data_IF_820844726104
#
_entry.id   IF_820844726104
#
_cell.length_a   1.000
_cell.length_b   1.000
_cell.length_c   1.000
_cell.angle_alpha   90.00
_cell.angle_beta   90.00
_cell.angle_gamma   90.00
#
_symmetry.space_group_name_H-M   'P 1'
#
loop_
_entity.id
_entity.type
_entity.pdbx_description
1 polymer ?
#
# COMPACT_ATOMS: atom_id res chain seq x y z
N UNK A 1 7.10 14.66 -2.25
CA UNK A 1 6.76 14.31 -0.83
C UNK A 1 5.83 15.18 -0.61
N UNK A 2 4.36 14.62 -0.15
CA UNK A 2 3.67 15.25 0.59
C UNK A 2 3.52 14.97 2.25
N UNK A 3 3.58 16.32 2.67
CA UNK A 3 3.81 16.41 4.01
C UNK A 3 2.94 16.37 5.00
N UNK A 4 2.94 15.75 6.06
CA UNK A 4 1.32 15.37 7.28
C UNK A 4 0.86 16.89 6.96
N UNK A 5 1.58 18.22 6.84
CA UNK A 5 1.11 19.54 6.86
C UNK A 5 0.53 19.57 6.17
N UNK A 6 1.06 19.58 4.50
CA UNK A 6 -0.13 19.32 3.31
C UNK A 6 -1.49 19.13 3.41
N UNK A 7 -1.31 17.77 4.45
CA UNK A 7 -2.84 16.81 4.01
C UNK A 7 -3.67 17.88 4.85
N UNK A 8 -3.71 18.26 6.08
CA UNK A 8 -4.47 19.17 6.93
C UNK A 8 -4.92 20.30 6.58
N UNK A 9 -3.90 21.15 5.33
CA UNK A 9 -4.08 22.44 4.76
C UNK A 9 -4.65 22.27 3.54
N UNK A 10 -5.72 21.25 3.47
CA UNK A 10 -5.92 21.46 1.87
C UNK A 10 -7.62 20.66 2.09
N UNK A 11 -7.75 19.78 3.33
CA UNK A 11 -8.76 19.60 3.46
C UNK A 11 -9.84 20.59 4.32
N UNK A 12 -11.30 20.80 4.18
CA UNK A 12 -12.08 21.41 4.67
C UNK A 12 -11.70 21.98 6.08
N UNK A 13 -12.19 23.99 5.21
CA UNK A 13 -12.02 24.34 6.50
C UNK A 13 -13.07 24.20 7.85
N UNK A 14 -12.22 24.37 9.36
CA UNK A 14 -12.96 23.51 10.32
C UNK A 14 -12.82 22.21 10.83
N UNK A 15 -12.47 21.17 9.31
CA UNK A 15 -12.12 19.88 9.91
C UNK A 15 -11.25 19.87 10.97
N UNK A 16 -10.08 20.47 11.30
CA UNK A 16 -9.60 20.16 12.35
C UNK A 16 -9.88 21.45 13.89
N UNK A 17 -9.42 20.76 14.81
CA UNK A 17 -8.86 21.86 16.23
C UNK A 17 -7.70 21.63 16.52
N UNK A 18 -6.94 22.76 17.79
CA UNK A 18 -5.63 22.42 17.89
C UNK A 18 -5.92 21.48 19.17
N UNK A 19 -4.57 20.74 19.07
CA UNK A 19 -4.07 19.35 19.94
C UNK A 19 -4.19 20.03 21.10
N UNK A 20 -3.06 21.35 21.68
CA UNK A 20 -2.71 21.70 22.63
C UNK A 20 -2.95 23.20 22.65
N UNK A 21 -4.35 23.32 22.56
CA UNK A 21 -5.12 25.10 23.51
C UNK A 21 -4.83 26.17 22.26
N UNK A 22 -4.75 27.26 22.08
CA UNK A 22 -5.09 28.23 21.53
C UNK A 22 -3.33 29.35 21.70
N UNK A 23 -3.09 28.80 22.59
CA UNK A 23 -1.45 29.68 22.91
C UNK A 23 -0.23 29.07 22.40
N UNK A 24 0.20 30.26 21.64
CA UNK A 24 1.77 30.48 20.90
C UNK A 24 1.77 30.93 19.22
N UNK A 25 3.08 31.26 19.13
CA UNK A 25 3.29 31.59 18.11
C UNK A 25 3.92 29.98 16.93
N UNK A 26 3.01 29.86 15.96
CA UNK A 26 2.69 28.56 15.34
C UNK A 26 4.85 28.15 15.13
N UNK A 27 4.95 26.93 15.31
CA UNK A 27 6.30 26.31 15.24
C UNK A 27 5.94 24.69 14.49
N UNK A 28 6.40 24.44 12.90
CA UNK A 28 6.17 23.24 12.54
C UNK A 28 6.92 22.07 13.97
N UNK A 29 6.39 20.94 13.55
CA UNK A 29 7.25 19.56 14.28
C UNK A 29 7.46 18.74 13.00
N UNK A 30 8.64 18.70 13.27
CA UNK A 30 9.59 18.01 12.34
C UNK A 30 9.96 16.63 12.75
N UNK A 31 10.00 15.59 12.40
CA UNK A 31 9.85 14.38 12.39
C UNK A 31 10.97 13.54 11.51
N UNK A 32 12.11 12.96 11.99
CA UNK A 32 13.34 12.50 11.61
C UNK A 32 13.13 11.00 11.21
N UNK A 33 12.68 10.40 9.91
CA UNK A 33 12.89 8.94 9.81
C UNK A 33 14.38 8.60 9.47
N UNK A 34 14.79 6.85 9.72
CA UNK A 34 15.85 6.27 9.70
C UNK A 34 16.58 6.92 8.80
N UNK A 35 16.50 7.12 7.66
CA UNK A 35 17.47 7.50 6.70
C UNK A 35 17.73 9.22 7.00
N UNK A 36 18.38 9.32 5.78
CA UNK A 36 19.55 10.79 5.84
C UNK A 36 18.05 11.84 5.23
N UNK A 37 17.04 11.46 4.50
CA UNK A 37 16.55 12.27 4.17
C UNK A 37 15.96 13.69 5.27
N UNK A 38 15.29 14.76 4.53
CA UNK A 38 15.09 15.91 5.21
C UNK A 38 14.10 15.31 6.50
N UNK A 39 13.78 16.14 7.76
CA UNK A 39 12.64 15.65 7.91
C UNK A 39 10.96 16.08 7.34
N UNK A 40 10.14 14.65 8.29
CA UNK A 40 9.08 15.17 7.78
C UNK A 40 8.18 16.29 8.30
N UNK A 41 7.72 17.30 8.04
CA UNK A 41 7.12 18.66 8.67
C UNK A 41 5.34 18.03 9.30
N UNK A 42 5.16 18.21 10.01
CA UNK A 42 3.97 17.96 10.47
C UNK A 42 3.01 19.25 10.82
N UNK A 43 2.49 19.43 10.24
CA UNK A 43 1.69 20.90 10.33
C UNK A 43 1.20 21.81 9.54
N UNK A 44 0.56 22.55 9.33
CA UNK A 44 -0.20 23.79 9.46
C UNK A 44 -1.40 23.83 9.11
N UNK A 45 -2.61 24.66 9.49
CA UNK A 45 -3.61 25.13 9.14
C UNK A 45 -3.58 26.68 9.31
N UNK A 46 -4.14 27.30 8.08
CA UNK A 46 -4.93 28.61 7.80
C UNK A 46 -6.08 28.01 7.80
N UNK A 47 -6.99 29.00 9.16
CA UNK A 47 -8.35 29.46 9.24
C UNK A 47 -7.56 30.89 8.24
N UNK A 48 -8.19 31.16 7.43
CA UNK A 48 -8.38 32.13 6.74
C UNK A 48 -9.93 32.64 6.14
N UNK A 49 -10.86 32.00 7.00
CA UNK A 49 -12.29 32.21 6.56
C UNK A 49 -13.27 32.49 7.97
N UNK A 50 -12.84 33.55 8.98
CA UNK A 50 -13.10 34.54 9.88
C UNK A 50 -13.23 35.59 9.17
N UNK A 51 -13.01 36.03 7.60
CA UNK A 51 -12.72 37.51 6.98
C UNK A 51 -14.35 37.80 7.53
N UNK A 52 -14.76 38.25 8.14
CA UNK A 52 -16.11 39.28 8.74
C UNK A 52 -16.11 39.40 10.00
N UNK A 53 -15.59 39.79 10.83
CA UNK A 53 -15.34 41.18 11.98
C UNK A 53 -13.85 41.45 12.41
N UNK A 54 -13.06 42.62 11.72
CA UNK A 54 -12.63 43.67 13.26
C UNK A 54 -10.57 42.80 13.29
N UNK A 55 -9.47 43.31 12.57
CA UNK A 55 -8.13 42.80 13.32
C UNK A 55 -7.84 42.02 12.84
N UNK A 56 -7.43 41.56 11.69
CA UNK A 56 -5.98 40.84 11.35
C UNK A 56 -5.08 39.72 11.69
N UNK A 57 -5.76 38.96 12.76
CA UNK A 57 -5.36 37.68 13.48
C UNK A 57 -5.54 36.45 12.76
N UNK A 58 -5.68 35.77 11.88
CA UNK A 58 -5.75 34.58 11.55
C UNK A 58 -4.65 33.93 12.37
N UNK A 59 -5.65 32.76 13.02
CA UNK A 59 -5.43 31.49 14.12
C UNK A 59 -4.85 30.78 13.45
N UNK A 60 -3.48 30.18 13.73
CA UNK A 60 -2.62 29.29 12.79
C UNK A 60 -2.41 28.70 14.50
N UNK A 61 -2.62 27.15 14.25
CA UNK A 61 -2.69 26.07 14.97
C UNK A 61 -1.04 25.43 15.12
N UNK A 62 -0.59 24.77 15.71
CA UNK A 62 0.61 24.29 15.49
C UNK A 62 0.71 22.79 15.83
N UNK A 63 -0.46 21.63 16.48
CA UNK A 63 -0.59 20.50 15.97
C UNK A 63 -2.12 20.41 16.13
N UNK A 64 -2.78 19.57 15.02
CA UNK A 64 -3.94 19.40 15.06
C UNK A 64 -4.63 18.19 15.47
N UNK A 65 -6.05 17.83 15.60
CA UNK A 65 -6.75 16.90 15.95
C UNK A 65 -7.86 16.98 14.96
N UNK A 66 -8.47 15.74 13.64
CA UNK A 66 -9.16 15.57 13.09
C UNK A 66 -10.63 16.05 14.45
N UNK A 67 -11.91 16.10 13.89
CA UNK A 67 -13.32 16.44 14.22
C UNK A 67 -13.70 15.68 13.72
N UNK A 68 -13.69 14.89 12.91
CA UNK A 68 -14.08 13.56 12.31
C UNK A 68 -12.95 12.45 12.85
N UNK A 69 -13.34 11.17 12.59
CA UNK A 69 -12.87 9.90 12.87
C UNK A 69 -12.06 9.33 12.04
N UNK A 70 -12.61 9.40 10.79
CA UNK A 70 -11.87 9.07 9.77
C UNK A 70 -11.03 10.10 8.84
N UNK A 71 -11.26 11.37 9.66
CA UNK A 71 -10.14 12.30 8.71
C UNK A 71 -8.46 12.05 9.54
N UNK A 72 -7.73 12.51 8.27
CA UNK A 72 -6.35 11.70 8.76
C UNK A 72 -5.52 12.68 10.72
N UNK A 73 -4.85 11.53 11.11
CA UNK A 73 -4.66 11.69 12.62
C UNK A 73 -3.39 12.15 12.87
N UNK A 74 -2.56 13.55 12.59
CA UNK A 74 -1.23 13.45 12.57
C UNK A 74 -0.76 12.92 13.57
N UNK A 75 -1.06 13.01 14.96
CA UNK A 75 -0.45 12.85 16.28
C UNK A 75 -0.13 11.26 16.20
N UNK A 76 -1.15 10.53 15.97
CA UNK A 76 -1.07 9.19 15.70
C UNK A 76 -0.25 8.74 14.86
N UNK A 77 -0.27 9.57 13.69
CA UNK A 77 0.99 9.10 12.62
C UNK A 77 2.44 8.99 13.22
N UNK A 78 2.75 10.39 14.00
CA UNK A 78 3.76 10.76 14.53
C UNK A 78 4.22 9.59 15.63
N UNK A 79 3.21 9.00 16.91
CA UNK A 79 3.47 7.66 17.05
C UNK A 79 3.81 6.91 16.31
N UNK A 80 3.00 6.37 15.11
CA UNK A 80 3.10 5.40 14.36
C UNK A 80 4.24 5.16 14.09
N UNK A 81 5.06 6.08 13.61
CA UNK A 81 6.68 6.27 13.09
C UNK A 81 7.34 6.02 14.11
N UNK A 82 7.18 6.76 14.91
CA UNK A 82 8.10 6.35 16.41
C UNK A 82 8.19 4.73 16.57
N UNK A 83 6.87 4.34 16.57
CA UNK A 83 6.92 3.06 17.28
C UNK A 83 7.46 1.73 16.05
N UNK A 84 6.91 2.25 14.82
CA UNK A 84 7.53 1.54 13.47
C UNK A 84 9.38 1.61 13.60
N UNK A 85 9.76 2.89 13.75
CA UNK A 85 11.18 2.64 13.84
C UNK A 85 11.74 2.29 15.34
N UNK A 86 11.80 2.56 15.80
CA UNK A 86 12.05 1.52 17.31
C UNK A 86 11.56 -0.12 16.91
N UNK A 87 10.53 -0.36 16.99
CA UNK A 87 11.10 -1.75 16.64
C UNK A 87 11.56 -2.73 14.94
N UNK A 88 12.00 -1.72 14.33
CA UNK A 88 12.89 -2.28 12.96
C UNK A 88 14.17 -1.78 12.73
N UNK A 89 13.82 -0.89 13.44
CA UNK A 89 15.54 0.36 12.74
C UNK A 89 16.59 -0.02 14.41
N UNK A 90 15.94 0.15 14.95
CA UNK A 90 16.34 -0.05 16.49
C UNK A 90 17.41 -1.08 17.24
N UNK A 91 18.05 -1.70 17.30
CA UNK A 91 18.50 -2.83 17.61
C UNK A 91 17.90 -2.87 19.26
N UNK A 92 18.11 -4.23 19.99
CA UNK A 92 17.51 -4.35 20.95
C UNK A 92 18.77 -3.52 21.94
N UNK A 93 19.69 -3.41 22.10
CA UNK A 93 20.71 -2.84 23.33
C UNK A 93 20.21 -1.05 23.23
N UNK A 94 19.25 -0.81 22.77
CA UNK A 94 18.96 0.33 22.21
C UNK A 94 17.49 0.60 22.74
N UNK A 95 16.68 -0.24 23.06
CA UNK A 95 15.54 -0.68 22.93
C UNK A 95 14.54 -0.04 24.06
N UNK A 96 15.72 -0.02 25.35
CA UNK A 96 15.00 0.98 26.55
C UNK A 96 14.59 2.40 26.46
N UNK A 97 15.63 3.01 25.68
CA UNK A 97 15.41 4.16 25.43
C UNK A 97 14.24 4.45 24.32
N UNK A 98 13.21 3.97 23.74
CA UNK A 98 12.18 3.84 23.42
C UNK A 98 11.05 3.74 24.24
N UNK A 99 11.10 2.29 24.94
CA UNK A 99 10.33 1.58 25.61
C UNK A 99 10.54 1.37 27.09
N UNK A 100 11.41 2.27 27.80
CA UNK A 100 11.38 2.31 29.00
C UNK A 100 9.71 3.03 29.59
N UNK A 101 9.04 1.78 30.77
CA UNK A 101 8.24 2.42 30.89
C UNK A 101 8.00 3.40 31.79
N UNK A 102 8.79 4.23 32.20
CA UNK A 102 9.08 5.79 32.95
C UNK A 102 9.92 6.44 32.12
N UNK A 103 10.89 6.61 31.68
CA UNK A 103 11.75 7.32 31.04
C UNK A 103 11.75 7.44 29.20
N UNK A 104 10.99 6.37 28.76
CA UNK A 104 11.28 5.70 27.60
C UNK A 104 10.39 7.00 26.26
N UNK A 105 10.86 6.84 25.24
CA UNK A 105 10.56 8.11 24.30
C UNK A 105 8.54 8.10 24.09
N UNK A 106 8.46 6.96 23.93
CA UNK A 106 6.84 6.10 23.87
C UNK A 106 6.06 6.43 24.91
N UNK A 107 6.72 6.76 26.34
CA UNK A 107 5.79 6.80 27.63
C UNK A 107 5.97 8.52 27.58
N UNK A 108 6.77 9.12 27.34
CA UNK A 108 7.05 9.92 27.66
C UNK A 108 6.17 11.00 26.51
N UNK A 109 6.26 10.83 25.28
CA UNK A 109 5.31 11.31 24.17
C UNK A 109 3.34 10.89 24.51
N UNK A 110 3.18 10.07 25.84
CA UNK A 110 2.06 9.69 26.12
C UNK A 110 1.55 10.53 27.29
N UNK A 111 2.72 10.39 28.25
CA UNK A 111 2.00 11.94 29.05
C UNK A 111 2.20 13.42 28.72
N UNK A 112 3.08 14.10 27.76
CA UNK A 112 2.66 14.85 27.19
C UNK A 112 1.16 15.17 26.54
N UNK A 113 0.73 13.93 25.81
CA UNK A 113 -0.48 14.60 25.03
C UNK A 113 -1.36 14.21 26.86
N UNK A 114 -1.73 13.56 27.41
CA UNK A 114 -2.44 13.36 28.82
C UNK A 114 -2.44 14.62 29.68
N UNK A 115 -1.36 14.92 29.40
CA UNK A 115 -0.89 16.15 30.02
C UNK A 115 -1.62 17.65 29.52
N UNK A 116 -1.63 17.54 28.13
CA UNK A 116 -1.70 18.83 27.21
C UNK A 116 -0.74 19.36 27.00
N UNK A 117 0.62 19.42 27.40
CA UNK A 117 2.17 19.66 27.22
C UNK A 117 2.66 19.70 25.83
N UNK A 118 1.80 21.03 24.95
CA UNK A 118 2.91 20.84 23.60
C UNK A 118 4.36 20.86 24.07
N UNK A 119 4.91 22.16 24.66
CA UNK A 119 6.79 22.01 25.37
C UNK A 119 7.05 20.79 25.18
N UNK A 120 6.36 19.56 26.52
CA UNK A 120 6.85 18.62 26.78
C UNK A 120 6.68 17.31 25.51
N UNK A 121 6.07 17.75 24.60
CA UNK A 121 5.62 16.70 23.28
C UNK A 121 6.73 17.06 22.07
N UNK A 122 6.93 18.35 22.31
CA UNK A 122 8.49 19.26 21.27
C UNK A 122 9.47 18.59 21.53
N UNK A 123 9.58 18.78 23.04
CA UNK A 123 10.93 18.32 23.52
C UNK A 123 11.24 16.80 23.44
N UNK A 124 10.26 15.99 23.61
CA UNK A 124 10.29 14.14 23.37
C UNK A 124 10.24 14.05 21.59
N UNK A 125 9.75 14.39 20.60
CA UNK A 125 9.94 14.85 19.64
C UNK A 125 11.56 15.01 19.04
N UNK A 126 12.12 15.95 19.67
CA UNK A 126 13.77 16.41 19.94
C UNK A 126 14.50 15.43 20.22
N UNK A 127 14.20 15.16 21.39
CA UNK A 127 14.81 13.56 22.14
C UNK A 127 15.21 12.67 21.05
N UNK A 128 13.97 12.57 20.34
CA UNK A 128 13.24 11.43 18.99
C UNK A 128 14.79 11.25 17.71
N UNK A 129 14.55 12.91 17.53
CA UNK A 129 15.38 13.25 16.51
C UNK A 129 16.57 12.95 16.98
N UNK A 130 17.43 13.69 17.50
CA UNK A 130 18.66 13.36 18.22
C UNK A 130 19.15 11.92 18.08
N UNK A 131 18.09 11.27 19.07
CA UNK A 131 18.50 9.87 19.16
C UNK A 131 19.00 9.31 17.72
N UNK A 132 17.93 9.35 17.06
CA UNK A 132 17.96 8.62 15.59
C UNK A 132 18.91 9.15 14.54
N UNK A 133 19.20 10.48 15.18
CA UNK A 133 20.82 11.18 14.27
C UNK A 133 21.66 10.38 14.59
N UNK A 134 21.68 10.32 15.91
CA UNK A 134 23.20 9.58 16.53
C UNK A 134 23.25 8.02 15.71
N UNK A 135 22.32 7.55 16.42
CA UNK A 135 21.94 6.19 15.80
C UNK A 135 22.61 5.98 14.04
N UNK A 136 21.73 6.76 13.46
CA UNK A 136 22.37 6.72 12.14
C UNK A 136 23.99 7.03 11.95
N UNK A 137 24.48 8.58 12.73
CA UNK A 137 26.08 8.48 12.29
C UNK A 137 26.45 7.15 12.97
N UNK A 138 26.32 6.65 14.06
CA UNK A 138 27.70 5.57 14.58
C UNK A 138 27.64 4.35 13.65
N UNK A 139 26.24 4.11 12.61
CA UNK A 139 25.79 3.19 11.77
C UNK A 139 25.12 2.13 12.56
N UNK A 140 24.64 2.15 13.73
CA UNK A 140 24.27 1.15 14.37
C UNK A 140 22.14 1.34 13.48
N UNK A 141 21.99 2.03 12.96
CA UNK A 141 21.05 1.64 11.87
C UNK A 141 21.03 1.13 10.74
N UNK A 142 22.07 1.27 10.35
CA UNK A 142 22.63 0.63 9.00
C UNK A 142 23.30 -0.79 9.20
N UNK A 143 23.85 -1.08 10.08
CA UNK A 143 23.94 -2.81 10.60
C UNK A 143 22.69 -3.04 11.05
N UNK A 144 21.38 -2.36 11.14
CA UNK A 144 20.37 -3.52 11.69
C UNK A 144 19.89 -3.97 10.35
N UNK A 145 19.68 -2.74 9.05
CA UNK A 145 19.48 -3.08 7.79
C UNK A 145 19.88 -3.89 7.26
N UNK A 146 21.70 -3.84 7.28
CA UNK A 146 22.12 -4.83 6.55
C UNK A 146 21.75 -6.31 7.20
N UNK A 147 21.29 -6.61 8.01
CA UNK A 147 20.83 -7.69 9.13
C UNK A 147 19.23 -7.87 9.04
N UNK A 148 18.81 -7.49 8.04
CA UNK A 148 17.14 -7.46 7.17
C UNK A 148 16.84 -8.13 6.19
N UNK A 149 16.65 -9.10 6.20
CA UNK A 149 16.47 -9.62 5.07
C UNK A 149 15.44 -9.60 4.02
N UNK A 150 14.18 -9.41 5.00
CA UNK A 150 13.02 -9.33 4.43
C UNK A 150 12.01 -8.05 5.27
N UNK A 151 11.29 -7.69 4.70
CA UNK A 151 10.23 -6.30 5.45
C UNK A 151 9.26 -7.16 5.96
N UNK A 152 8.83 -6.57 7.20
CA UNK A 152 7.84 -7.11 7.94
C UNK A 152 6.36 -6.59 7.64
N UNK A 153 4.98 -7.21 7.61
CA UNK A 153 4.02 -6.61 7.26
C UNK A 153 3.93 -5.14 7.77
N UNK A 154 3.83 -5.08 9.20
CA UNK A 154 3.82 -4.14 9.66
C UNK A 154 4.36 -2.88 9.77
N UNK A 155 5.37 -2.85 9.31
CA UNK A 155 6.53 -1.92 8.06
C UNK A 155 5.70 -1.57 6.83
N UNK A 156 5.69 -2.52 5.93
CA UNK A 156 5.28 -2.71 5.19
C UNK A 156 3.69 -1.91 4.97
N UNK A 157 2.89 -1.92 6.07
CA UNK A 157 1.58 -1.55 6.04
C UNK A 157 1.64 0.17 6.56
N UNK A 158 2.69 0.44 7.42
CA UNK A 158 2.72 1.76 7.88
C UNK A 158 3.36 2.58 6.65
N UNK A 159 4.11 1.95 5.66
CA UNK A 159 4.63 2.49 4.52
C UNK A 159 3.43 2.62 3.56
N UNK A 160 2.80 1.90 3.23
CA UNK A 160 1.45 2.13 2.40
C UNK A 160 0.59 2.85 2.43
N UNK A 161 0.31 2.96 4.13
CA UNK A 161 -0.55 3.71 4.30
C UNK A 161 -0.46 5.41 4.43
N UNK A 162 0.65 5.62 4.68
CA UNK A 162 1.16 6.89 4.56
C UNK A 162 1.13 7.40 3.22
N UNK A 163 1.32 6.20 2.15
CA UNK A 163 0.60 7.03 0.92
C UNK A 163 -0.17 6.80 0.51
N UNK A 164 -1.03 6.20 0.75
CA UNK A 164 -2.66 5.98 0.74
C UNK A 164 -3.42 7.43 1.36
N UNK A 165 -2.93 7.38 2.47
CA UNK A 165 -3.20 9.32 3.07
C UNK A 165 -3.22 9.77 2.63
N UNK A 166 -1.90 10.27 2.17
CA UNK A 166 -1.64 11.40 1.17
C UNK A 166 -1.72 11.60 -0.32
N UNK A 167 -2.10 10.56 -0.79
CA UNK A 167 -2.55 10.75 -2.33
C UNK A 167 -3.80 10.45 -2.34
N UNK A 168 -4.77 9.10 -2.23
CA UNK A 168 -6.01 8.49 -2.61
C UNK A 168 -7.03 8.75 -1.15
N UNK A 169 -6.77 8.69 -0.55
CA UNK A 169 -7.66 8.97 1.03
C UNK A 169 -7.95 10.52 0.29
N UNK A 170 -7.55 11.35 0.19
CA UNK A 170 -8.23 12.99 0.30
C UNK A 170 -9.35 13.03 -1.16
N UNK A 171 -8.85 12.54 -2.34
CA UNK A 171 -9.91 11.86 -3.23
C UNK A 171 -10.62 11.03 -3.34
N UNK A 172 -10.81 10.14 -2.24
CA UNK A 172 -11.38 8.70 -2.55
C UNK A 172 -12.94 8.35 -3.14
N UNK A 173 -13.58 9.69 -2.85
CA UNK A 173 -14.84 10.05 -3.32
C UNK A 173 -14.84 9.71 -4.99
N UNK A 174 -13.57 10.21 -5.50
CA UNK A 174 -13.67 10.32 -7.35
C UNK A 174 -13.40 8.32 -7.87
N UNK A 175 -13.26 7.98 -6.54
CA UNK A 175 -13.35 6.65 -7.03
C UNK A 175 -14.57 5.83 -6.87
N UNK A 176 -15.58 6.37 -6.45
CA UNK A 176 -17.00 5.88 -6.68
C UNK A 176 -17.89 5.76 -7.17
N UNK A 177 -17.49 6.96 -8.52
CA UNK A 177 -18.48 7.43 -9.92
C UNK A 177 -18.16 5.78 -10.20
N UNK A 178 -19.33 4.94 -10.30
CA UNK A 178 -19.32 3.58 -11.01
C UNK A 178 -20.73 3.86 -11.48
N UNK A 179 -20.88 3.24 -12.40
CA UNK A 179 -22.54 2.42 -13.19
C UNK A 179 -22.31 1.40 -12.70
N UNK A 180 -23.09 0.86 -11.87
CA UNK A 180 -24.39 -0.12 -11.89
C UNK A 180 -23.97 -1.54 -12.79
N UNK A 181 -23.43 -2.13 -13.26
CA UNK A 181 -23.50 -3.46 -13.99
C UNK A 181 -22.17 -3.13 -15.34
N UNK A 182 -21.48 -2.69 -14.97
CA UNK A 182 -19.71 -2.27 -15.45
C UNK A 182 -18.76 -3.23 -15.29
N UNK A 183 -17.61 -3.69 -16.02
CA UNK A 183 -16.30 -4.28 -15.15
C UNK A 183 -15.87 -3.24 -14.19
N UNK A 184 -15.73 -2.04 -14.09
CA UNK A 184 -14.91 -0.89 -13.57
C UNK A 184 -14.90 -0.86 -12.08
N UNK A 185 -15.79 -1.87 -11.71
CA UNK A 185 -16.37 -1.63 -10.13
C UNK A 185 -15.03 -1.63 -8.77
N UNK A 186 -14.74 -0.43 -8.01
CA UNK A 186 -13.79 -0.59 -7.47
C UNK A 186 -14.07 -1.22 -6.22
N UNK A 187 -12.56 -2.30 -6.03
CA UNK A 187 -13.01 -2.42 -4.86
C UNK A 187 -10.84 -2.94 -4.41
N UNK A 188 -10.86 -3.04 -3.41
CA UNK A 188 -9.29 -3.38 -3.16
C UNK A 188 -9.07 -4.64 -2.52
N UNK A 189 -8.52 -5.09 -2.27
CA UNK A 189 -7.53 -6.58 -1.74
C UNK A 189 -6.71 -5.73 -0.65
N UNK A 190 -6.84 -6.21 0.42
CA UNK A 190 -5.88 -5.63 1.71
C UNK A 190 -4.83 -6.28 1.90
N UNK A 191 -3.87 -5.07 2.13
CA UNK A 191 -2.57 -5.74 2.28
C UNK A 191 -2.14 -6.94 2.92
N UNK A 192 -2.95 -7.79 4.38
CA UNK A 192 -2.81 -8.63 5.07
C UNK A 192 -3.39 -10.22 3.70
N UNK A 193 -4.38 -9.53 3.39
CA UNK A 193 -4.68 -10.77 1.64
C UNK A 193 -3.58 -11.12 0.61
N UNK A 194 -3.07 -9.75 0.42
CA UNK A 194 -1.74 -9.60 -0.35
C UNK A 194 -0.64 -10.41 0.09
N UNK A 195 -0.08 -10.21 1.15
CA UNK A 195 1.07 -10.72 1.93
C UNK A 195 0.83 -12.19 1.70
N UNK A 196 -0.88 -12.85 2.04
CA UNK A 196 -1.31 -14.57 2.07
C UNK A 196 -0.57 -14.74 0.79
N UNK A 197 -1.16 -14.04 -0.30
CA UNK A 197 -1.26 -14.41 -2.00
C UNK A 197 0.36 -14.29 -2.28
N UNK A 198 0.95 -13.70 -2.00
CA UNK A 198 2.61 -13.56 -1.95
C UNK A 198 3.20 -14.93 -1.74
N UNK A 199 2.71 -15.36 -0.25
CA UNK A 199 3.16 -16.67 0.44
C UNK A 199 3.25 -17.91 -0.08
N UNK A 200 1.87 -17.60 -0.56
CA UNK A 200 1.11 -19.09 -1.17
C UNK A 200 1.78 -19.08 -3.29
N UNK A 201 1.61 -18.20 -3.43
CA UNK A 201 2.70 -17.87 -4.95
C UNK A 201 4.32 -18.39 -4.74
N UNK A 202 4.57 -18.07 -3.51
CA UNK A 202 6.17 -18.11 -3.19
C UNK A 202 6.65 -17.18 -3.70
N UNK A 203 6.03 -16.10 -4.26
CA UNK A 203 6.47 -14.97 -5.22
C UNK A 203 8.44 -14.90 -4.45
N UNK A 204 9.12 -14.14 -5.30
CA UNK A 204 10.23 -13.75 -4.92
C UNK A 204 11.07 -12.46 -5.17
N UNK A 205 11.93 -12.24 -4.96
CA UNK A 205 12.48 -10.85 -5.35
C UNK A 205 13.27 -10.75 -7.01
N UNK A 206 13.50 -11.79 -7.26
CA UNK A 206 14.27 -12.16 -8.88
C UNK A 206 12.99 -12.35 -9.91
N UNK A 207 11.35 -12.67 -9.56
CA UNK A 207 10.34 -12.94 -10.22
C UNK A 207 9.57 -11.40 -10.49
N UNK A 208 8.69 -11.90 -11.48
CA UNK A 208 7.65 -10.54 -12.07
C UNK A 208 6.25 -10.56 -11.66
N UNK A 209 5.86 -9.98 -10.91
CA UNK A 209 4.51 -9.45 -10.75
C UNK A 209 3.93 -9.07 -11.66
N UNK A 210 2.61 -9.10 -11.85
CA UNK A 210 1.68 -8.37 -12.87
C UNK A 210 0.06 -8.09 -11.94
N UNK A 211 -0.55 -7.20 -12.25
CA UNK A 211 -1.93 -6.73 -11.34
C UNK A 211 -2.44 -6.59 -12.92
N UNK A 212 -3.94 -7.24 -13.42
CA UNK A 212 -4.87 -6.77 -14.17
C UNK A 212 -6.11 -5.85 -13.52
N UNK A 213 -6.15 -4.70 -13.96
CA UNK A 213 -7.14 -3.61 -13.07
C UNK A 213 -6.45 -3.44 -11.83
N UNK A 214 -5.66 -2.72 -11.83
CA UNK A 214 -4.52 -2.32 -10.92
C UNK A 214 -5.23 -1.47 -9.77
N UNK A 215 -6.51 -0.46 -10.18
CA UNK A 215 -6.84 0.47 -9.31
C UNK A 215 -5.98 1.21 -9.66
N UNK A 216 -5.76 2.05 -8.06
CA UNK A 216 -4.99 2.90 -8.08
C UNK A 216 -3.39 2.34 -7.34
N UNK A 217 -2.94 1.16 -7.91
CA UNK A 217 -1.29 0.90 -7.92
C UNK A 217 -1.35 -0.25 -6.68
N UNK A 218 -2.24 -0.05 -5.20
CA UNK A 218 -1.80 -0.75 -4.32
C UNK A 218 -1.10 -2.15 -4.17
N UNK A 219 -1.80 -2.95 -4.76
CA UNK A 219 -1.11 -4.26 -4.97
C UNK A 219 0.34 -4.10 -5.32
N UNK A 220 0.32 -3.66 -6.47
CA UNK A 220 2.07 -3.29 -7.63
C UNK A 220 2.94 -2.86 -6.39
N UNK A 221 2.47 -1.83 -5.71
CA UNK A 221 3.65 -0.79 -4.83
C UNK A 221 4.11 -1.86 -3.27
N UNK A 222 2.92 -3.02 -3.07
CA UNK A 222 3.23 -3.83 -2.29
C UNK A 222 4.17 -4.82 -2.72
N UNK A 223 3.72 -5.19 -3.97
CA UNK A 223 4.59 -6.47 -4.59
C UNK A 223 5.95 -6.17 -4.37
N UNK A 224 6.15 -4.42 -5.14
CA UNK A 224 7.68 -4.56 -4.85
C UNK A 224 8.24 -3.88 -3.85
N UNK A 225 7.82 -3.93 -2.56
CA UNK A 225 8.05 -2.68 -1.14
C UNK A 225 8.59 -4.25 -0.38
N UNK A 226 7.49 -5.57 -0.32
CA UNK A 226 7.47 -6.10 0.67
C UNK A 226 8.67 -7.61 0.03
N UNK A 227 8.41 -7.79 -1.34
CA UNK A 227 9.18 -9.04 -1.78
C UNK A 227 10.13 -8.11 -2.51
N UNK A 228 10.51 -7.20 -3.03
CA UNK A 228 11.38 -5.83 -4.06
C UNK A 228 11.48 -7.22 -5.19
N UNK A 229 10.48 -7.50 -5.68
CA UNK A 229 10.01 -7.95 -6.99
C UNK A 229 9.69 -6.69 -7.99
N UNK A 230 9.90 -7.24 -9.25
CA UNK A 230 9.74 -6.27 -10.81
C UNK A 230 7.85 -6.20 -10.61
N UNK A 231 7.41 -5.16 -10.26
CA UNK A 231 6.00 -5.26 -9.75
C UNK A 231 5.17 -4.05 -11.28
N UNK A 232 4.41 -4.72 -12.05
CA UNK A 232 3.43 -3.81 -13.43
C UNK A 232 2.21 -4.20 -12.75
N UNK A 233 1.19 -3.06 -13.35
CA UNK A 233 -0.18 -3.04 -13.27
C UNK A 233 -0.85 -2.23 -14.32
N UNK A 234 -1.90 -2.28 -14.62
CA UNK A 234 -2.59 -2.10 -15.99
C UNK A 234 -3.79 -1.62 -15.49
N UNK A 235 -4.84 -0.40 -15.45
CA UNK A 235 -5.45 0.20 -15.37
C UNK A 235 -6.36 1.07 -16.47
N UNK A 236 -7.28 1.37 -16.95
CA UNK A 236 -8.16 2.14 -17.79
C UNK A 236 -8.68 3.48 -17.59
N UNK A 237 -9.13 3.15 -16.10
CA UNK A 237 -9.99 4.34 -15.72
C UNK A 237 -9.11 5.50 -15.45
N UNK A 238 -10.03 6.59 -15.81
CA UNK A 238 -8.96 7.52 -15.61
C UNK A 238 -8.66 8.06 -14.05
N UNK A 239 -9.51 8.16 -13.21
CA UNK A 239 -9.32 8.50 -11.83
C UNK A 239 -8.42 7.99 -11.25
N UNK A 240 -9.31 6.51 -11.41
CA UNK A 240 -7.81 5.81 -10.76
C UNK A 240 -6.13 5.35 -10.95
N UNK A 241 -5.74 5.87 -12.73
CA UNK A 241 -4.68 6.12 -13.30
C UNK A 241 -4.01 7.12 -12.52
N UNK A 242 -5.14 8.35 -12.50
CA UNK A 242 -4.45 9.68 -11.77
C UNK A 242 -3.75 9.61 -10.13
N UNK A 243 -4.64 8.57 -9.47
CA UNK A 243 -4.19 8.53 -8.33
C UNK A 243 -2.95 7.52 -8.49
N UNK A 244 -3.10 6.70 -9.07
CA UNK A 244 -1.99 5.68 -8.80
C UNK A 244 -0.30 6.13 -9.54
N UNK A 245 -0.45 7.53 -10.63
CA UNK A 245 0.73 7.99 -10.68
C UNK A 245 0.91 9.05 -9.18
N UNK A 246 -0.03 9.56 -8.74
CA UNK A 246 -0.02 10.65 -7.26
C UNK A 246 1.04 9.17 -6.54
N UNK A 247 0.29 8.03 -6.06
CA UNK A 247 0.36 6.82 -4.82
C UNK A 247 2.43 6.67 -5.57
N UNK A 248 2.50 6.09 -6.53
CA UNK A 248 3.60 5.91 -7.31
C UNK A 248 4.56 6.68 -6.83
N UNK A 249 4.83 8.45 -7.29
CA UNK A 249 5.65 9.53 -6.74
C UNK A 249 5.44 9.76 -5.35
N UNK A 250 4.72 9.55 -4.05
CA UNK A 250 4.46 9.52 -3.46
C UNK A 250 5.74 8.03 -2.89
N UNK A 251 5.26 7.33 -3.24
CA UNK A 251 5.89 5.62 -3.16
C UNK A 251 7.82 5.82 -2.88
N UNK A 252 7.97 6.33 -4.09
CA UNK A 252 9.39 6.95 -4.60
C UNK A 252 9.82 7.86 -3.22
N UNK A 253 9.06 8.65 -2.88
CA UNK A 253 9.56 9.60 -1.58
C UNK A 253 9.54 8.69 -0.40
N UNK A 254 8.53 7.99 -0.16
CA UNK A 254 8.56 7.74 1.12
C UNK A 254 9.33 6.48 1.54
N UNK A 255 9.85 5.77 0.22
CA UNK A 255 10.53 4.64 0.24
C UNK A 255 12.15 5.47 0.87
N UNK A 256 12.81 6.30 0.21
CA UNK A 256 13.50 7.29 0.65
C UNK A 256 13.62 7.62 2.36
N UNK A 257 12.53 8.55 2.54
CA UNK A 257 12.46 8.09 3.86
C UNK A 257 12.72 7.62 5.26
N UNK A 258 12.07 6.27 4.29
CA UNK A 258 12.44 5.05 5.11
C UNK A 258 13.89 4.39 4.94
N UNK A 259 14.40 4.64 4.12
CA UNK A 259 15.51 4.09 3.54
C UNK A 259 15.50 2.76 3.38
N UNK A 260 15.05 2.69 2.29
CA UNK A 260 14.57 1.27 1.83
C UNK A 260 14.39 1.33 0.41
N UNK A 261 15.21 0.46 -0.31
CA UNK A 261 14.84 0.30 -1.58
C UNK A 261 13.76 -0.41 -2.08
N UNK A 262 12.84 0.00 -2.72
CA UNK A 262 11.89 -0.94 -3.43
C UNK A 262 12.30 -1.62 -4.81
N UNK A 263 11.49 -2.50 -5.05
CA UNK A 263 11.52 -3.57 -6.31
C UNK A 263 11.23 -2.42 -7.03
N UNK A 264 11.58 -2.79 -8.76
CA UNK A 264 10.73 -1.84 -9.95
C UNK A 264 9.38 -1.83 -9.97
N UNK A 265 8.66 -1.04 -10.20
CA UNK A 265 7.40 -0.49 -10.41
C UNK A 265 7.30 0.11 -11.64
N UNK A 266 5.59 -0.20 -12.14
CA UNK A 266 5.29 0.06 -13.29
C UNK A 266 3.50 -0.01 -13.52
N UNK A 267 3.40 1.16 -13.68
CA UNK A 267 1.75 1.23 -13.83
C UNK A 267 1.54 2.06 -14.98
N UNK A 268 1.09 1.29 -15.76
CA UNK A 268 0.41 1.60 -16.98
C UNK A 268 -0.67 2.22 -17.11
N UNK A 269 -1.40 3.45 -17.67
CA UNK A 269 -3.03 3.21 -18.15
C UNK A 269 -3.11 3.00 -19.60
N UNK A 270 -4.45 1.69 -19.71
CA UNK A 270 -4.52 1.27 -20.71
C UNK A 270 -5.34 0.27 -20.69
N UNK A 271 -5.71 -0.45 -22.00
CA UNK A 271 -6.56 -1.70 -21.58
C UNK A 271 -6.01 -2.55 -21.68
N UNK A 272 -5.38 -3.13 -20.74
CA UNK A 272 -4.29 -4.47 -20.90
C UNK A 272 -4.31 -5.50 -21.47
N UNK A 273 -5.50 -5.70 -22.06
CA UNK A 273 -6.08 -6.84 -23.58
C UNK A 273 -5.27 -6.50 -24.77
N UNK A 274 -5.07 -5.13 -24.65
CA UNK A 274 -4.49 -4.69 -25.78
C UNK A 274 -3.29 -4.07 -25.46
N UNK A 275 -2.61 -3.63 -24.34
CA UNK A 275 -1.29 -2.35 -23.85
C UNK A 275 -0.38 -3.10 -24.47
N UNK A 276 0.55 -3.36 -25.25
CA UNK A 276 1.43 -3.96 -25.79
C UNK A 276 2.76 -4.36 -24.33
N UNK A 277 2.97 -3.39 -24.09
CA UNK A 277 3.80 -3.38 -22.59
C UNK A 277 3.01 -4.03 -21.98
N UNK A 278 2.50 -4.43 -21.72
CA UNK A 278 1.55 -5.21 -21.07
C UNK A 278 1.63 -6.72 -21.37
N UNK A 279 1.23 -7.07 -22.42
CA UNK A 279 1.01 -8.25 -23.60
C UNK A 279 2.28 -8.74 -23.11
N UNK A 280 3.60 -7.99 -23.19
CA UNK A 280 5.32 -8.25 -23.45
C UNK A 280 5.35 -8.89 -21.88
N UNK A 281 5.37 -8.25 -21.33
CA UNK A 281 5.59 -8.38 -19.69
C UNK A 281 4.50 -10.11 -19.04
N UNK A 282 3.23 -10.19 -19.44
CA UNK A 282 2.84 -11.48 -18.73
C UNK A 282 3.21 -12.46 -19.96
N UNK A 283 4.25 -12.90 -20.75
CA UNK A 283 4.92 -13.83 -21.68
C UNK A 283 5.80 -14.25 -20.47
N UNK A 284 6.41 -13.51 -19.77
CA UNK A 284 7.18 -13.64 -18.69
C UNK A 284 6.96 -13.35 -17.15
N UNK A 285 5.56 -13.16 -16.98
CA UNK A 285 4.79 -13.02 -15.73
C UNK A 285 5.95 -14.23 -14.95
N UNK A 286 5.54 -14.49 -13.75
CA UNK A 286 5.70 -15.58 -12.36
C UNK A 286 4.13 -15.31 -11.68
N UNK A 287 3.74 -14.34 -11.78
CA UNK A 287 2.44 -14.52 -10.99
C UNK A 287 1.69 -12.93 -11.58
N UNK A 288 0.47 -13.45 -11.57
CA UNK A 288 -0.22 -12.42 -12.11
C UNK A 288 -1.76 -12.52 -11.54
N UNK A 289 -2.19 -11.35 -10.86
CA UNK A 289 -3.40 -11.35 -9.69
C UNK A 289 -3.93 -10.32 -10.96
N UNK A 290 -5.35 -10.94 -10.66
CA UNK A 290 -6.37 -10.93 -11.37
C UNK A 290 -7.76 -10.22 -10.36
N UNK A 291 -8.23 -9.18 -9.99
CA UNK A 291 -9.30 -8.92 -9.34
C UNK A 291 -10.57 -9.04 -10.18
N UNK A 292 -11.08 -10.22 -10.27
CA UNK A 292 -12.36 -10.31 -11.84
C UNK A 292 -13.57 -10.34 -11.00
N UNK A 293 -13.84 -10.18 -9.70
CA UNK A 293 -15.18 -9.79 -8.69
C UNK A 293 -16.01 -9.70 -9.41
N UNK A 294 -15.92 -7.96 -10.07
CA UNK A 294 -17.16 -7.60 -10.79
C UNK A 294 -17.33 -8.10 -12.43
N UNK A 295 -15.60 -8.50 -12.99
CA UNK A 295 -15.63 -9.01 -14.73
C UNK A 295 -16.54 -9.71 -15.32
N UNK A 296 -17.34 -9.56 -16.29
CA UNK A 296 -18.15 -9.57 -17.29
C UNK A 296 -17.86 -11.06 -17.99
N UNK A 297 -18.40 -12.23 -17.98
CA UNK A 297 -18.23 -13.30 -18.76
C UNK A 297 -17.42 -13.09 -20.05
N UNK A 298 -17.57 -11.99 -20.65
CA UNK A 298 -16.84 -11.35 -21.96
C UNK A 298 -15.31 -11.14 -21.66
N UNK A 299 -14.80 -10.50 -21.00
CA UNK A 299 -13.75 -9.93 -20.73
C UNK A 299 -12.75 -11.01 -19.55
N UNK A 300 -13.74 -12.03 -19.10
CA UNK A 300 -13.07 -13.38 -18.42
C UNK A 300 -12.79 -14.10 -19.65
N UNK A 301 -12.90 -13.99 -20.92
CA UNK A 301 -13.02 -15.06 -21.98
C UNK A 301 -12.20 -14.29 -22.61
N UNK A 302 -11.94 -13.15 -22.62
CA UNK A 302 -10.88 -12.53 -23.69
C UNK A 302 -9.51 -12.77 -22.77
N UNK A 303 -9.59 -12.44 -21.77
CA UNK A 303 -8.14 -12.83 -20.50
C UNK A 303 -7.36 -14.15 -20.21
N UNK A 304 -8.09 -15.05 -20.70
CA UNK A 304 -8.14 -16.53 -20.71
C UNK A 304 -7.21 -16.91 -22.68
N UNK A 305 -7.63 -16.04 -23.61
CA UNK A 305 -6.45 -15.90 -24.36
C UNK A 305 -4.73 -15.46 -24.68
N UNK A 306 -4.73 -14.89 -23.61
CA UNK A 306 -4.04 -14.25 -22.80
C UNK A 306 -2.94 -15.20 -22.35
N UNK A 307 -3.89 -16.21 -21.41
CA UNK A 307 -3.02 -17.40 -21.18
C UNK A 307 -2.10 -18.22 -21.57
N UNK A 308 -2.58 -17.93 -23.25
CA UNK A 308 -1.95 -19.33 -24.05
C UNK A 308 -0.17 -18.91 -23.91
N UNK A 309 0.26 -17.40 -24.12
CA UNK A 309 1.26 -16.88 -24.45
C UNK A 309 2.35 -16.66 -22.99
N UNK A 310 1.48 -17.30 -21.84
CA UNK A 310 2.08 -16.97 -20.90
C UNK A 310 3.12 -18.27 -20.44
N UNK A 311 4.47 -18.11 -19.49
CA UNK A 311 5.30 -19.12 -20.01
C UNK A 311 4.65 -20.18 -18.75
N UNK A 312 5.37 -21.57 -19.09
CA UNK A 312 4.79 -22.71 -18.04
C UNK A 312 5.38 -22.14 -16.66
N UNK A 313 4.70 -22.89 -15.92
CA UNK A 313 4.66 -22.93 -14.61
C UNK A 313 3.92 -21.21 -13.75
N UNK A 314 3.37 -20.57 -14.50
CA UNK A 314 3.06 -19.18 -14.66
C UNK A 314 1.98 -19.14 -13.14
N UNK A 315 1.81 -18.30 -12.71
CA UNK A 315 0.41 -18.66 -11.39
C UNK A 315 -0.31 -17.22 -11.45
N UNK A 316 -1.66 -17.54 -11.82
CA UNK A 316 -3.22 -16.78 -11.97
C UNK A 316 -3.48 -16.56 -10.46
N UNK A 317 -3.58 -15.65 -9.93
CA UNK A 317 -4.86 -15.46 -8.94
C UNK A 317 -5.83 -14.49 -9.12
N UNK A 318 -7.35 -15.26 -8.90
CA UNK A 318 -8.38 -14.62 -8.95
C UNK A 318 -9.64 -14.96 -8.53
N UNK A 319 -10.32 -13.93 -7.79
CA UNK A 319 -11.75 -14.56 -7.35
C UNK A 319 -12.79 -15.01 -7.63
N UNK A 320 -12.55 -15.42 -9.14
CA UNK A 320 -13.50 -16.71 -9.62
C UNK A 320 -12.31 -17.41 -10.66
N UNK A 321 -12.81 -18.60 -10.62
CA UNK A 321 -12.07 -19.20 -11.25
C UNK A 321 -12.21 -19.15 -13.31
N UNK A 322 -11.32 -18.89 -13.63
CA UNK A 322 -11.55 -19.49 -15.40
C UNK A 322 -11.77 -20.68 -15.93
N UNK A 323 -11.53 -21.69 -14.41
CA UNK A 323 -11.67 -22.90 -15.32
C UNK A 323 -13.23 -23.38 -14.49
N UNK A 324 -14.03 -24.08 -15.41
CA UNK A 324 -15.58 -23.89 -14.95
C UNK A 324 -15.65 -25.43 -13.51
N UNK A 325 -15.88 -25.68 -12.69
CA UNK A 325 -16.42 -26.55 -11.53
C UNK A 325 -16.48 -28.11 -12.54
N UNK A 326 -16.09 -28.91 -12.22
CA UNK A 326 -16.41 -30.12 -12.94
C UNK A 326 -15.21 -30.48 -14.20
N UNK A 327 -14.76 -29.14 -14.76
CA UNK A 327 -13.91 -29.37 -16.14
C UNK A 327 -13.06 -30.64 -16.54
N UNK A 328 -13.45 -31.15 -17.11
CA UNK A 328 -12.70 -32.16 -17.86
C UNK A 328 -12.24 -32.51 -19.38
N UNK A 329 -10.82 -32.75 -19.16
CA UNK A 329 -10.28 -32.70 -20.90
C UNK A 329 -11.40 -34.18 -21.88
N UNK A 330 -11.57 -33.49 -22.99
CA UNK A 330 -12.67 -34.10 -23.81
C UNK A 330 -12.11 -34.04 -25.00
N UNK A 331 -12.23 -34.67 -26.13
CA UNK A 331 -11.89 -34.45 -27.36
C UNK A 331 -12.41 -33.15 -28.14
N UNK A 332 -14.03 -32.77 -28.21
CA UNK A 332 -14.61 -31.77 -28.68
C UNK A 332 -14.17 -30.49 -27.30
N UNK A 333 -12.95 -30.46 -26.82
CA UNK A 333 -12.69 -29.00 -25.57
C UNK A 333 -11.54 -29.21 -25.91
N UNK A 334 -10.30 -30.02 -26.70
CA UNK A 334 -8.56 -29.86 -26.18
C UNK A 334 -8.22 -29.33 -26.63
N UNK A 335 -8.86 -28.18 -27.59
CA UNK A 335 -8.33 -27.03 -27.98
C UNK A 335 -7.80 -25.84 -27.13
N UNK A 336 -9.21 -25.90 -25.48
CA UNK A 336 -9.21 -24.58 -24.58
C UNK A 336 -8.27 -24.60 -24.14
N UNK A 337 -7.74 -23.43 -23.98
CA UNK A 337 -6.61 -22.38 -23.47
C UNK A 337 -6.76 -23.27 -21.71
N UNK A 338 -8.15 -23.31 -21.13
CA UNK A 338 -8.35 -23.42 -19.75
C UNK A 338 -8.07 -24.74 -19.37
N UNK A 339 -7.80 -26.12 -20.58
CA UNK A 339 -6.72 -27.49 -20.27
C UNK A 339 -5.57 -26.72 -19.71
N UNK A 340 -4.79 -25.66 -19.70
CA UNK A 340 -3.55 -25.61 -19.28
C UNK A 340 -3.10 -24.99 -18.12
N UNK A 341 -4.54 -24.91 -17.76
CA UNK A 341 -4.35 -24.35 -16.23
C UNK A 341 -4.90 -25.83 -14.97
N UNK A 342 -4.33 -25.86 -13.91
CA UNK A 342 -4.01 -26.40 -12.52
C UNK A 342 -4.63 -25.70 -11.46
N UNK A 343 -5.89 -25.55 -11.70
CA UNK A 343 -6.27 -24.52 -10.21
C UNK A 343 -6.77 -25.27 -9.13
N UNK A 344 -6.09 -24.24 -7.98
CA UNK A 344 -6.22 -24.78 -6.40
C UNK A 344 -7.68 -23.83 -6.08
N UNK A 345 -8.35 -24.04 -5.26
CA UNK A 345 -9.15 -23.66 -4.38
C UNK A 345 -8.66 -22.70 -2.98
N UNK A 346 -9.10 -21.61 -2.53
CA UNK A 346 -8.22 -21.24 -1.54
C UNK A 346 -9.40 -20.54 -0.90
N UNK A 347 -9.51 -20.08 0.20
CA UNK A 347 -10.27 -19.33 1.24
C UNK A 347 -9.42 -18.35 1.33
N UNK A 348 -10.26 -16.89 1.83
CA UNK A 348 -9.60 -16.06 2.91
C UNK A 348 -11.30 -15.21 3.35
N UNK A 349 -10.53 -15.00 4.17
CA UNK A 349 -11.65 -14.40 5.55
C UNK A 349 -11.75 -12.52 6.00
N UNK A 350 -12.21 -12.26 7.02
CA UNK A 350 -12.59 -11.18 7.38
C UNK A 350 -11.20 -10.15 7.33
N UNK A 351 -11.53 -8.74 7.14
CA UNK A 351 -10.73 -8.01 6.90
C UNK A 351 -9.58 -8.53 5.54
N UNK A 352 -10.01 -9.41 4.55
CA UNK A 352 -8.98 -9.03 3.22
C UNK A 352 -9.81 -8.95 2.23
N UNK A 353 -10.58 -7.95 2.27
CA UNK A 353 -11.46 -6.86 0.90
C UNK A 353 -12.37 -6.15 1.09
N UNK A 354 -12.22 -4.86 0.17
CA UNK A 354 -12.61 -3.24 1.10
C UNK A 354 -14.05 -3.27 1.07
N UNK A 355 -14.76 -4.36 0.54
CA UNK A 355 -16.58 -3.79 0.01
C UNK A 355 -17.08 -5.43 1.11
N UNK A 356 -16.32 -6.34 1.96
CA UNK A 356 -17.26 -6.97 2.92
C UNK A 356 -15.97 -7.67 3.56
N UNK A 357 -16.62 -7.65 5.06
CA UNK A 357 -16.04 -8.49 6.19
C UNK A 357 -16.28 -9.40 6.28
N UNK A 358 -17.30 -10.56 5.31
CA UNK A 358 -17.48 -11.80 5.24
C UNK A 358 -16.23 -12.98 4.46
N UNK A 359 -15.94 -13.79 4.87
CA UNK A 359 -14.83 -14.87 4.04
C UNK A 359 -15.38 -14.99 2.77
N UNK A 360 -14.99 -15.38 1.70
CA UNK A 360 -14.82 -15.87 0.24
C UNK A 360 -14.20 -16.43 0.24
N UNK A 361 -13.55 -16.95 -1.14
CA UNK A 361 -12.98 -18.22 -2.01
C UNK A 361 -12.32 -17.15 -3.14
N UNK A 362 -10.83 -17.71 -3.50
CA UNK A 362 -10.17 -16.84 -4.31
C UNK A 362 -9.02 -18.41 -5.29
N UNK A 363 -8.62 -18.25 -6.26
CA UNK A 363 -8.56 -19.32 -6.88
C UNK A 363 -6.66 -19.07 -7.15
N UNK A 364 -5.80 -20.05 -7.35
CA UNK A 364 -4.55 -19.70 -7.94
C UNK A 364 -4.55 -21.25 -8.71
N UNK A 365 -4.27 -20.34 -10.40
CA UNK A 365 -4.21 -21.35 -11.27
C UNK A 365 -2.72 -21.55 -11.70
N UNK A 366 -2.31 -22.70 -12.35
CA UNK A 366 -1.02 -22.44 -12.15
C UNK A 366 -0.56 -23.58 -13.80
N UNK A 367 -0.16 -22.55 -15.00
CA UNK A 367 0.00 -22.75 -16.18
C UNK A 367 0.68 -24.03 -16.13
N UNK A 368 0.56 -25.07 -16.84
CA UNK A 368 0.80 -26.73 -16.64
C UNK A 368 0.26 -27.16 -17.70
N UNK A 369 1.15 -27.29 -19.08
CA UNK A 369 0.71 -28.08 -19.99
C UNK A 369 1.23 -29.57 -20.26
N UNK A 370 1.70 -30.12 -19.71
CA UNK A 370 2.00 -31.40 -19.16
C UNK A 370 0.52 -32.39 -19.01
N UNK A 371 -0.81 -31.79 -18.64
CA UNK A 371 -1.89 -32.92 -18.78
C UNK A 371 -2.41 -32.68 -19.89
N UNK A 372 -2.12 -31.75 -21.01
CA UNK A 372 -2.70 -31.84 -22.09
C UNK A 372 -1.89 -32.35 -22.89
N UNK A 373 -0.79 -32.37 -23.02
CA UNK A 373 0.46 -33.30 -23.78
C UNK A 373 0.06 -35.17 -23.49
N UNK A 374 0.30 -35.19 -22.37
CA UNK A 374 -0.51 -36.78 -21.74
C UNK A 374 -1.58 -37.61 -22.13
N UNK A 375 -2.51 -36.28 -22.21
CA UNK A 375 -4.03 -36.50 -22.71
C UNK A 375 -4.04 -36.69 -24.16
N UNK A 376 -3.17 -35.98 -25.01
CA UNK A 376 -2.84 -36.00 -26.65
C UNK A 376 -2.29 -37.08 -26.70
N UNK A 377 -1.30 -37.37 -26.03
CA UNK A 377 -0.56 -38.75 -26.41
C UNK A 377 -1.49 -40.15 -26.12
N UNK A 378 -2.42 -40.57 -25.63
CA UNK A 378 -3.36 -41.23 -24.76
C UNK A 378 -4.41 -41.51 -25.78
N UNK A 379 -4.42 -40.31 -26.92
CA UNK A 379 -5.51 -40.56 -27.87
C UNK A 379 -4.90 -41.05 -29.54
N UNK A 380 -3.67 -40.47 -29.39
CA UNK A 380 -2.73 -41.52 -30.27
C UNK A 380 -1.96 -42.80 -30.25
#
# INVERSE_FOLDING_TARGET
MVHAADITSVQKPGSFKPAFGEEGRPTEILLQYPSASPKERYEMVNNLLDELVTNGFGFRYNLVVPRDKDDFRPIDDIFQVIDIVSQHYVPEEEADVFNNESTGIKRKLRRALAHSSETDFRQVVADYNDTIERLRRDGTIAKKLDSTHRLTLPLVERILTQIYSRTVSPRVESLRQYENGTDNVYGELLPRFISTIFKETKLKSNMVFVDLGSGVGNVVLQAALEIGCESWGCEMMQNACELAELQQTEFKARCRLWGIAPGKTHLVRGDFLKEQSIIDVLKRADVILINNQAFTPQLNTELVNHFLDMKEGCQIVSLKSFVPAGHKIQSRNLNSPINLLKVKQRNYWSNSVSWTDVGGTYFIATKDSSRLKAFAESLG
#
